data_IF_662819763320
#
_entry.id   IF_662819763320
#
_cell.length_a   1.000
_cell.length_b   1.000
_cell.length_c   1.000
_cell.angle_alpha   90.00
_cell.angle_beta   90.00
_cell.angle_gamma   90.00
#
_symmetry.space_group_name_H-M   'P 1'
#
loop_
_entity.id
_entity.type
_entity.pdbx_description
1 polymer ?
#
# COMPACT_ATOMS: atom_id res chain seq x y z
N UNK A 1 -12.72 -9.82 -13.71
CA UNK A 1 -12.30 -9.83 -14.86
C UNK A 1 -11.20 -9.57 -15.37
N UNK A 2 -10.48 -9.68 -16.18
CA UNK A 2 -9.57 -8.83 -16.97
C UNK A 2 -10.09 -7.66 -18.52
N UNK A 3 -11.00 -7.71 -18.59
CA UNK A 3 -11.91 -7.12 -19.47
C UNK A 3 -12.53 -5.70 -18.98
N UNK A 4 -11.63 -4.59 -19.25
CA UNK A 4 -12.10 -3.46 -19.20
C UNK A 4 -13.49 -3.06 -19.47
N UNK A 5 -14.27 -3.33 -20.64
CA UNK A 5 -15.61 -3.46 -20.85
C UNK A 5 -16.54 -3.86 -19.90
N UNK A 6 -16.64 -5.21 -19.52
CA UNK A 6 -16.90 -6.34 -18.44
C UNK A 6 -16.94 -5.09 -17.51
N UNK A 7 -15.53 -4.40 -17.00
CA UNK A 7 -15.08 -3.82 -15.54
C UNK A 7 -16.23 -2.42 -15.68
N UNK A 8 -16.74 -2.20 -16.48
CA UNK A 8 -17.47 -0.80 -16.68
C UNK A 8 -19.19 -1.29 -17.19
N UNK A 9 -19.52 -2.38 -16.55
CA UNK A 9 -20.94 -2.68 -16.69
C UNK A 9 -21.47 -2.97 -15.26
N UNK A 10 -22.57 -2.13 -15.30
CA UNK A 10 -23.54 -2.23 -14.21
C UNK A 10 -23.63 -3.86 -12.91
N UNK A 11 -23.85 -4.59 -14.48
CA UNK A 11 -23.74 -5.86 -13.29
C UNK A 11 -22.53 -6.56 -13.34
N UNK A 12 -21.37 -6.12 -13.66
CA UNK A 12 -19.85 -6.43 -12.85
C UNK A 12 -19.98 -5.92 -11.88
N UNK A 13 -20.34 -4.14 -11.62
CA UNK A 13 -19.85 -3.67 -10.49
C UNK A 13 -21.24 -3.67 -9.41
N UNK A 14 -22.05 -4.49 -9.45
CA UNK A 14 -23.37 -4.61 -8.92
C UNK A 14 -23.19 -4.87 -7.10
N UNK A 15 -22.39 -5.94 -7.17
CA UNK A 15 -21.54 -6.74 -5.68
C UNK A 15 -20.95 -5.81 -4.96
N UNK A 16 -20.05 -5.06 -5.80
CA UNK A 16 -19.67 -3.82 -5.17
C UNK A 16 -20.30 -3.11 -4.09
N UNK A 17 -21.36 -2.75 -4.83
CA UNK A 17 -23.02 -1.76 -3.83
C UNK A 17 -22.53 -2.13 -2.24
N UNK A 18 -22.79 -3.32 -2.23
CA UNK A 18 -23.06 -3.90 -0.71
C UNK A 18 -21.81 -4.94 -0.08
N UNK A 19 -20.98 -5.15 -0.89
CA UNK A 19 -19.52 -5.45 -0.51
C UNK A 19 -19.21 -4.89 0.77
N UNK A 20 -18.44 -5.39 2.11
CA UNK A 20 -17.90 -5.02 3.05
C UNK A 20 -16.15 -5.23 2.77
N UNK A 21 -15.61 -5.88 2.18
CA UNK A 21 -14.43 -5.86 1.49
C UNK A 21 -14.05 -6.31 0.19
N UNK A 22 -13.49 -6.01 -0.65
CA UNK A 22 -12.78 -6.70 -1.54
C UNK A 22 -11.58 -6.80 -1.71
N UNK A 23 -11.10 -8.14 -2.09
CA UNK A 23 -9.59 -8.78 -2.05
C UNK A 23 -9.09 -8.39 -3.44
N UNK A 24 -7.54 -8.18 -3.43
CA UNK A 24 -6.96 -7.76 -5.25
C UNK A 24 -5.81 -9.13 -4.83
N UNK A 25 -6.07 -10.46 -6.17
CA UNK A 25 -4.73 -11.55 -6.11
C UNK A 25 -3.49 -11.04 -6.73
N UNK A 26 -2.49 -11.85 -6.63
CA UNK A 26 -1.40 -11.65 -7.49
C UNK A 26 -1.59 -11.55 -8.84
N UNK A 27 -0.44 -11.52 -9.67
CA UNK A 27 -0.30 -11.59 -10.72
C UNK A 27 0.72 -10.42 -11.91
N UNK A 28 -0.14 -9.70 -12.71
CA UNK A 28 0.62 -8.80 -13.41
C UNK A 28 -0.15 -7.23 -12.94
N UNK A 29 0.38 -6.59 -12.18
CA UNK A 29 -0.26 -5.18 -11.77
C UNK A 29 -0.89 -4.33 -12.56
N UNK A 30 -0.26 -4.38 -13.89
CA UNK A 30 -0.18 -3.98 -15.03
C UNK A 30 -1.72 -4.21 -15.09
N UNK A 31 -2.06 -5.44 -15.41
CA UNK A 31 -3.18 -5.90 -16.42
C UNK A 31 -4.89 -5.36 -15.15
N UNK A 32 -4.24 -4.88 -13.68
CA UNK A 32 -5.14 -4.52 -12.98
C UNK A 32 -5.40 -3.08 -13.36
N UNK A 33 -4.31 -2.34 -14.02
CA UNK A 33 -4.52 -0.90 -14.29
C UNK A 33 -5.33 -0.82 -15.19
N UNK A 34 -4.86 -1.47 -16.21
CA UNK A 34 -5.75 -1.70 -17.87
C UNK A 34 -7.41 -2.30 -17.31
N UNK A 35 -7.90 -2.83 -16.52
CA UNK A 35 -9.44 -3.50 -16.52
C UNK A 35 -10.11 -2.38 -15.49
N UNK A 36 -9.36 -1.95 -14.47
CA UNK A 36 -10.08 -1.04 -13.52
C UNK A 36 -9.83 0.33 -13.65
N UNK A 37 -8.55 0.48 -13.67
CA UNK A 37 -8.47 2.25 -13.62
C UNK A 37 -9.13 3.33 -14.54
N UNK A 38 -9.66 4.04 -13.52
CA UNK A 38 -10.44 5.26 -13.93
C UNK A 38 -11.75 4.64 -14.38
N UNK A 39 -12.36 2.99 -14.45
CA UNK A 39 -13.36 2.66 -14.53
C UNK A 39 -14.49 2.93 -13.47
N UNK A 40 -15.99 2.39 -14.04
CA UNK A 40 -16.86 2.07 -12.79
C UNK A 40 -16.50 1.53 -11.75
N UNK A 41 -15.76 0.08 -11.64
CA UNK A 41 -15.06 0.16 -10.88
C UNK A 41 -14.57 0.43 -9.82
N UNK A 42 -13.68 1.19 -10.27
CA UNK A 42 -12.55 1.61 -9.79
C UNK A 42 -13.06 2.89 -8.86
N UNK A 43 -13.91 3.82 -9.58
CA UNK A 43 -15.36 4.31 -8.74
C UNK A 43 -16.11 3.35 -7.36
N UNK A 44 -16.80 2.55 -7.88
CA UNK A 44 -17.33 1.54 -6.34
C UNK A 44 -16.58 1.20 -5.48
N UNK A 45 -15.43 0.75 -5.77
CA UNK A 45 -14.36 0.59 -5.03
C UNK A 45 -13.78 2.29 -4.05
N UNK A 46 -14.04 3.08 -4.62
CA UNK A 46 -13.66 4.35 -3.62
C UNK A 46 -14.86 4.51 -2.93
N UNK A 47 -16.06 4.45 -3.10
CA UNK A 47 -16.94 4.20 -2.65
C UNK A 47 -16.99 3.22 -1.76
N UNK A 48 -16.43 2.14 -1.76
CA UNK A 48 -16.58 0.94 -0.60
C UNK A 48 -16.02 1.32 0.59
N UNK A 49 -14.53 2.07 -0.15
CA UNK A 49 -13.93 3.01 1.07
C UNK A 49 -14.55 4.05 1.89
N UNK A 50 -15.03 4.78 1.52
CA UNK A 50 -16.12 5.74 2.06
C UNK A 50 -16.82 5.90 2.68
N UNK A 51 -17.75 4.13 2.43
CA UNK A 51 -18.77 3.43 3.49
C UNK A 51 -17.79 3.33 4.58
N UNK A 52 -16.98 2.76 4.74
CA UNK A 52 -15.93 2.12 5.65
C UNK A 52 -15.92 0.77 5.44
N UNK A 53 -16.36 0.10 4.33
CA UNK A 53 -15.35 -1.10 3.84
C UNK A 53 -13.87 -0.89 3.46
N UNK A 54 -13.35 -2.80 3.49
CA UNK A 54 -11.77 -2.66 3.49
C UNK A 54 -11.39 -3.02 1.83
N UNK A 55 -10.29 -2.71 1.55
CA UNK A 55 -9.85 -3.37 0.08
C UNK A 55 -8.34 -3.56 0.58
N UNK A 56 -8.18 -5.09 0.57
CA UNK A 56 -6.86 -5.78 0.54
C UNK A 56 -6.48 -5.96 -0.98
N UNK A 57 -5.16 -6.64 -0.81
CA UNK A 57 -4.71 -7.62 -1.73
C UNK A 57 -2.99 -8.11 -1.43
N UNK A 58 -2.64 -8.72 -2.15
CA UNK A 58 -1.59 -9.10 -2.15
C UNK A 58 -0.46 -9.54 -3.07
N UNK A 59 0.60 -9.68 -3.39
CA UNK A 59 1.31 -9.43 -4.29
C UNK A 59 1.21 -7.93 -5.73
N UNK A 60 1.20 -8.45 -6.52
CA UNK A 60 0.37 -7.69 -7.98
C UNK A 60 -1.29 -6.32 -6.98
N UNK A 61 -1.66 -7.27 -6.30
CA UNK A 61 -3.14 -6.49 -5.77
C UNK A 61 -2.25 -5.47 -4.37
N UNK A 62 -1.04 -5.74 -3.82
CA UNK A 62 -0.95 -4.66 -2.95
C UNK A 62 -0.32 -3.49 -3.77
N UNK A 63 0.39 -4.04 -4.57
CA UNK A 63 1.40 -2.78 -5.48
C UNK A 63 0.25 -1.47 -6.08
N UNK A 64 -1.12 -1.97 -7.02
CA UNK A 64 -2.27 -1.76 -7.94
C UNK A 64 -3.09 -1.14 -6.74
N UNK A 65 -2.52 -0.56 -5.08
CA UNK A 65 -3.01 0.54 -4.65
C UNK A 65 -2.63 1.85 -3.99
N UNK A 66 -1.79 1.66 -4.55
CA UNK A 66 -0.46 2.95 -4.66
C UNK A 66 -1.26 4.02 -5.83
N UNK A 67 -0.65 5.21 -5.77
CA UNK A 67 -1.13 6.14 -6.94
C UNK A 67 -0.10 5.69 -7.89
N UNK A 68 1.56 5.48 -7.46
CA UNK A 68 1.96 4.90 -8.70
C UNK A 68 2.26 3.78 -8.57
N UNK A 69 2.70 3.32 -9.80
CA UNK A 69 2.46 1.99 -10.01
C UNK A 69 4.14 1.37 -10.49
N UNK A 70 4.91 0.49 -9.46
CA UNK A 70 5.94 0.12 -9.39
C UNK A 70 5.77 -1.36 -10.18
N UNK A 71 6.91 -1.39 -11.38
CA UNK A 71 7.18 -2.65 -12.07
C UNK A 71 5.93 -2.55 -13.19
N UNK A 72 5.42 -1.77 -13.76
CA UNK A 72 4.54 -1.67 -14.04
C UNK A 72 4.16 -1.85 -16.32
N UNK A 73 5.50 -2.14 -16.18
CA UNK A 73 5.99 -2.75 -17.33
C UNK A 73 5.87 -4.05 -18.02
N UNK A 74 5.00 -4.20 -19.33
CA UNK A 74 4.15 -5.04 -19.90
C UNK A 74 4.64 -6.28 -20.09
N UNK A 75 6.06 -6.23 -20.37
CA UNK A 75 7.03 -7.22 -21.05
C UNK A 75 7.83 -8.00 -20.03
N UNK A 76 8.04 -7.16 -18.85
CA UNK A 76 9.39 -7.81 -17.48
C UNK A 76 8.92 -6.61 -16.01
N UNK A 77 9.20 -7.73 -15.13
CA UNK A 77 8.59 -7.46 -14.08
C UNK A 77 9.95 -6.93 -13.09
N UNK A 78 10.81 -6.58 -14.02
CA UNK A 78 12.54 -6.18 -13.43
C UNK A 78 12.18 -4.74 -13.76
N UNK A 79 11.72 -3.78 -14.52
CA UNK A 79 11.62 -2.70 -14.47
C UNK A 79 10.57 -1.70 -13.87
N UNK A 80 11.34 -0.99 -13.07
CA UNK A 80 10.92 -0.47 -11.57
C UNK A 80 9.84 0.60 -12.61
N UNK A 81 10.14 1.69 -13.56
CA UNK A 81 9.29 2.59 -14.32
C UNK A 81 9.02 2.15 -15.46
N UNK A 82 8.19 1.40 -15.66
CA UNK A 82 7.48 0.99 -16.87
C UNK A 82 6.02 1.67 -17.62
N UNK A 83 5.54 1.01 -18.48
CA UNK A 83 4.75 1.57 -19.75
C UNK A 83 3.13 1.80 -18.73
N UNK A 84 3.28 1.45 -17.56
CA UNK A 84 2.68 2.00 -16.54
C UNK A 84 2.58 2.27 -15.60
N UNK A 85 1.91 3.57 -15.19
CA UNK A 85 2.45 4.00 -13.94
C UNK A 85 1.85 4.68 -13.26
N UNK A 86 0.48 4.66 -13.74
CA UNK A 86 -0.80 4.84 -12.63
C UNK A 86 -1.23 3.74 -11.88
N UNK A 87 -1.62 3.54 -10.33
CA UNK A 87 -2.15 2.89 -9.64
C UNK A 87 -3.48 3.41 -9.25
N UNK A 88 -4.63 2.68 -8.28
CA UNK A 88 -5.99 3.06 -8.26
C UNK A 88 -5.80 4.07 -7.32
N UNK A 89 -4.65 4.24 -6.38
CA UNK A 89 -4.04 5.56 -5.75
C UNK A 89 -5.32 5.60 -4.52
N UNK A 90 -5.68 4.26 -3.90
CA UNK A 90 -6.57 4.53 -2.58
C UNK A 90 -5.21 5.55 -1.76
N UNK A 91 -4.09 4.79 -1.68
CA UNK A 91 -3.01 5.69 -0.87
C UNK A 91 -2.29 6.29 -1.90
N UNK A 92 -2.31 7.62 -1.64
CA UNK A 92 -2.13 8.91 -2.44
C UNK A 92 -0.49 9.40 -2.21
N UNK A 93 0.34 9.50 -3.47
CA UNK A 93 1.68 9.76 -3.25
C UNK A 93 2.65 8.59 -2.91
N UNK A 94 2.58 7.08 -3.58
CA UNK A 94 3.00 6.17 -2.49
C UNK A 94 3.26 5.56 -4.11
N UNK A 95 4.15 4.79 -3.82
CA UNK A 95 4.49 3.65 -4.88
C UNK A 95 4.95 2.41 -4.03
N UNK A 96 4.58 1.23 -4.19
CA UNK A 96 4.42 -0.04 -3.43
C UNK A 96 5.78 -1.26 -4.39
N UNK A 97 6.16 -1.77 -4.30
CA UNK A 97 7.04 -3.40 -4.64
C UNK A 97 6.54 -4.04 -3.29
N UNK A 98 6.82 -5.38 -3.91
CA UNK A 98 6.30 -6.29 -3.10
C UNK A 98 7.41 -7.93 -3.31
N UNK A 99 7.35 -8.30 -2.53
CA UNK A 99 8.38 -9.05 -2.17
C UNK A 99 10.11 -9.16 -2.04
N UNK A 100 10.45 -8.16 -1.21
CA UNK A 100 11.15 -7.09 -1.12
C UNK A 100 12.73 -8.23 -0.60
N UNK A 101 12.70 -8.74 0.27
CA UNK A 101 14.05 -9.23 0.65
C UNK A 101 14.05 -10.74 0.34
N UNK A 102 12.78 -11.30 0.09
CA UNK A 102 13.02 -13.01 -0.57
C UNK A 102 13.45 -12.62 -2.34
N UNK A 103 13.28 -11.60 -2.78
CA UNK A 103 14.12 -11.34 -4.07
C UNK A 103 15.25 -10.33 -3.95
N UNK A 104 15.97 -10.10 -3.16
CA UNK A 104 16.97 -9.18 -2.37
C UNK A 104 16.66 -8.27 -3.32
N UNK A 105 15.78 -7.16 -3.46
CA UNK A 105 15.56 -6.08 -4.13
C UNK A 105 15.13 -4.60 -3.36
N UNK A 106 15.46 -4.62 -2.41
CA UNK A 106 15.45 -3.19 -1.62
C UNK A 106 16.01 -2.12 -1.93
N UNK A 107 17.10 -2.52 -2.77
CA UNK A 107 17.86 -1.22 -3.37
C UNK A 107 17.03 -0.58 -4.60
N UNK A 108 16.16 -1.62 -5.47
CA UNK A 108 15.20 -1.32 -6.86
C UNK A 108 14.37 0.34 -6.53
N UNK A 109 13.63 0.11 -5.42
CA UNK A 109 13.10 1.14 -5.10
C UNK A 109 13.70 2.80 -5.41
N UNK A 110 15.02 2.41 -5.23
CA UNK A 110 15.48 4.40 -5.45
C UNK A 110 15.55 4.86 -6.54
N UNK A 111 15.44 3.59 -7.69
CA UNK A 111 15.10 4.50 -9.06
C UNK A 111 13.90 5.11 -9.50
N UNK A 112 12.77 4.74 -8.47
CA UNK A 112 11.22 5.40 -8.41
C UNK A 112 11.76 6.77 -7.39
N UNK A 113 11.76 6.10 -6.20
CA UNK A 113 12.38 7.87 -5.49
C UNK A 113 13.10 8.82 -5.66
N UNK A 114 14.11 8.48 -6.63
CA UNK A 114 15.43 9.59 -6.62
C UNK A 114 14.52 10.21 -8.55
N UNK A 115 13.68 9.45 -8.83
CA UNK A 115 12.99 10.44 -10.13
C UNK A 115 11.47 10.79 -10.07
N UNK A 116 11.05 10.58 -8.88
CA UNK A 116 10.33 10.99 -8.08
C UNK A 116 10.25 11.23 -6.88
N UNK A 117 10.60 12.25 -6.61
CA UNK A 117 10.62 12.62 -5.22
C UNK A 117 9.74 12.79 -4.18
N UNK A 118 8.49 13.53 -4.97
CA UNK A 118 7.07 13.64 -4.44
C UNK A 118 6.71 12.13 -3.72
N UNK A 119 7.31 10.78 -4.30
CA UNK A 119 6.44 9.67 -3.97
C UNK A 119 7.23 9.42 -2.32
N UNK A 120 6.42 8.62 -1.60
CA UNK A 120 6.83 7.58 -0.37
C UNK A 120 6.97 6.19 -1.18
N UNK A 121 8.29 5.50 -0.98
CA UNK A 121 8.47 4.47 -1.50
C UNK A 121 8.19 3.37 -0.56
N UNK A 122 7.50 2.47 -0.86
CA UNK A 122 7.24 1.46 0.27
C UNK A 122 7.62 -0.03 -0.44
N UNK A 123 8.23 -1.00 0.34
CA UNK A 123 8.70 -1.86 -0.07
C UNK A 123 8.13 -3.13 1.33
N UNK A 124 7.30 -4.19 0.88
CA UNK A 124 6.56 -4.75 1.60
C UNK A 124 7.24 -6.56 1.20
N UNK A 125 7.24 -7.23 2.66
CA UNK A 125 8.20 -8.15 2.39
C UNK A 125 7.30 -9.48 2.51
N UNK A 126 7.76 -10.73 1.75
CA UNK A 126 6.71 -11.90 2.11
C UNK A 126 6.26 -11.90 3.61
N UNK A 127 4.71 -12.70 4.04
CA UNK A 127 3.97 -12.60 4.90
C UNK A 127 4.03 -11.64 5.54
N UNK A 128 4.06 -10.32 5.02
CA UNK A 128 3.61 -9.04 5.83
C UNK A 128 3.21 -8.03 5.04
N UNK A 129 2.10 -7.52 5.76
CA UNK A 129 1.74 -6.04 5.49
C UNK A 129 1.21 -5.53 5.90
N UNK A 130 0.51 -4.20 5.47
CA UNK A 130 0.25 -3.08 6.13
C UNK A 130 -1.26 -3.29 6.02
N UNK A 131 -1.58 -2.27 7.82
CA UNK A 131 -2.87 -1.94 8.33
C UNK A 131 -2.86 -0.99 8.21
N UNK A 132 -3.79 -0.05 6.98
CA UNK A 132 -3.72 1.50 6.37
C UNK A 132 -4.94 2.00 7.25
N UNK A 133 -5.29 2.99 7.84
CA UNK A 133 -6.41 3.39 8.66
C UNK A 133 -6.11 5.05 8.67
N UNK A 134 -6.76 5.77 7.79
CA UNK A 134 -6.86 6.96 7.66
C UNK A 134 -5.41 7.27 7.31
N UNK A 135 -4.17 8.44 7.93
CA UNK A 135 -3.18 8.63 7.34
C UNK A 135 -2.04 7.82 8.00
N UNK A 136 -2.66 6.45 9.05
CA UNK A 136 -1.78 5.38 9.16
C UNK A 136 -1.65 4.40 9.11
N UNK A 137 -0.61 3.56 9.23
CA UNK A 137 -0.34 2.36 8.98
C UNK A 137 -0.15 1.25 9.75
N UNK A 138 -0.26 0.32 10.17
CA UNK A 138 0.65 -0.59 11.36
C UNK A 138 1.14 -1.48 10.26
N UNK A 139 2.44 -1.96 10.47
CA UNK A 139 2.70 -3.57 10.21
C UNK A 139 2.67 -4.78 10.79
N UNK A 140 2.03 -5.56 9.92
CA UNK A 140 1.58 -6.64 10.72
C UNK A 140 2.40 -8.15 9.78
N UNK A 141 2.16 -9.20 10.11
CA UNK A 141 3.14 -10.38 9.43
C UNK A 141 4.10 -10.85 10.34
N UNK A 142 5.11 -11.19 9.40
CA UNK A 142 6.20 -11.84 9.65
C UNK A 142 7.63 -11.78 9.66
N UNK A 143 8.18 -10.64 8.48
CA UNK A 143 8.99 -9.51 8.12
C UNK A 143 8.67 -8.27 8.28
N UNK A 144 9.27 -7.45 7.31
CA UNK A 144 9.67 -5.68 7.32
C UNK A 144 8.88 -5.48 5.98
N UNK A 145 8.49 -4.30 6.79
CA UNK A 145 8.14 -3.24 5.34
C UNK A 145 9.59 -1.99 5.58
N UNK A 146 10.05 -1.77 4.24
CA UNK A 146 10.70 -0.87 4.14
C UNK A 146 10.48 0.42 3.73
N UNK A 147 10.95 1.26 4.38
CA UNK A 147 10.23 2.94 3.64
C UNK A 147 11.56 3.37 3.43
N UNK A 148 11.18 4.21 2.29
CA UNK A 148 12.31 5.37 0.96
C UNK A 148 11.40 6.56 0.81
N UNK A 149 11.63 7.32 1.82
CA UNK A 149 11.38 8.64 1.91
C UNK A 149 12.64 9.70 1.73
N UNK A 150 12.60 9.89 0.04
CA UNK A 150 13.52 10.83 -0.38
C UNK A 150 13.86 11.82 -0.17
N UNK A 151 12.44 12.96 1.06
CA UNK A 151 12.39 14.25 1.25
C UNK A 151 13.39 13.95 2.93
N UNK A 152 13.27 12.69 2.98
CA UNK A 152 14.25 12.21 4.60
C UNK A 152 13.22 12.50 5.77
N UNK A 153 11.76 12.80 5.87
CA UNK A 153 11.13 13.65 7.10
C UNK A 153 11.44 12.34 8.10
N UNK A 154 11.22 10.61 7.50
CA UNK A 154 11.44 9.96 8.14
C UNK A 154 12.32 9.04 8.82
N UNK A 155 13.62 9.72 8.78
CA UNK A 155 15.23 9.21 9.00
C UNK A 155 15.71 10.93 9.50
N UNK A 156 16.17 10.75 10.85
CA UNK A 156 17.03 11.75 11.52
C UNK A 156 17.75 12.21 10.97
N UNK A 157 18.36 14.05 10.78
CA UNK A 157 18.57 14.23 9.45
C UNK A 157 20.13 13.75 9.26
N UNK A 158 21.15 13.24 10.60
CA UNK A 158 22.37 12.48 10.79
C UNK A 158 22.33 11.75 10.14
N UNK A 159 21.28 10.61 9.73
CA UNK A 159 21.55 9.24 9.33
C UNK A 159 20.87 9.13 7.98
N UNK A 160 20.58 10.57 7.39
CA UNK A 160 19.57 10.59 5.86
C UNK A 160 20.75 10.16 4.92
N UNK A 161 21.98 10.74 5.00
CA UNK A 161 23.23 10.09 3.91
C UNK A 161 23.37 9.07 3.93
N UNK A 162 23.64 8.05 4.92
CA UNK A 162 23.40 6.98 5.59
C UNK A 162 22.95 5.56 5.04
N UNK A 163 21.37 5.64 5.06
CA UNK A 163 20.71 4.70 5.15
C UNK A 163 19.73 5.45 4.06
N UNK A 164 19.79 4.83 2.71
CA UNK A 164 18.52 5.13 1.66
C UNK A 164 17.06 4.83 2.13
N UNK A 165 16.86 3.87 2.76
CA UNK A 165 16.02 3.18 3.57
C UNK A 165 15.83 2.65 5.09
N UNK A 166 14.63 2.92 5.57
CA UNK A 166 14.95 2.00 6.71
C UNK A 166 13.61 0.80 7.16
N UNK A 167 13.65 -0.34 7.68
CA UNK A 167 12.71 -1.04 8.12
C UNK A 167 11.66 -1.08 9.22
N UNK A 168 10.48 -1.08 9.23
CA UNK A 168 9.48 -1.22 9.99
C UNK A 168 9.37 -2.96 10.44
N UNK A 169 9.37 -3.26 11.85
CA UNK A 169 8.56 -3.97 11.87
C UNK A 169 7.66 -4.73 12.52
N UNK A 170 6.85 -6.12 12.72
CA UNK A 170 5.67 -6.13 13.13
C UNK A 170 5.29 -4.76 14.34
N UNK A 171 3.82 -4.35 14.56
CA UNK A 171 3.69 -3.84 15.59
C UNK A 171 4.43 -1.84 15.32
N UNK A 172 4.99 -2.16 14.75
CA UNK A 172 5.43 -0.57 14.39
C UNK A 172 4.44 0.13 13.30
N UNK A 173 4.33 0.77 13.66
CA UNK A 173 3.31 2.22 12.62
C UNK A 173 3.96 3.15 12.11
N UNK A 174 3.60 3.98 11.09
CA UNK A 174 3.92 5.06 10.08
C UNK A 174 3.01 5.66 10.01
N UNK A 175 3.07 6.92 10.43
CA UNK A 175 2.40 8.27 9.67
C UNK A 175 2.56 8.77 8.24
N UNK A 176 1.58 8.77 7.24
CA UNK A 176 1.73 8.63 5.82
C UNK A 176 2.11 10.28 5.78
N UNK A 177 0.79 11.39 6.32
CA UNK A 177 1.58 12.97 6.36
C UNK A 177 2.55 13.45 6.99
N UNK A 178 2.86 13.21 8.20
CA UNK A 178 3.75 13.03 9.07
C UNK A 178 5.17 13.17 8.22
N UNK A 179 5.34 11.58 7.21
CA UNK A 179 6.46 10.71 7.04
C UNK A 179 7.12 10.19 8.50
N UNK A 180 6.36 9.75 9.80
CA UNK A 180 7.38 9.77 10.54
C UNK A 180 6.80 8.38 10.99
N UNK A 181 7.98 7.45 11.77
CA UNK A 181 7.74 6.06 12.39
C UNK A 181 7.14 6.43 13.82
N UNK A 182 6.13 5.42 14.58
CA UNK A 182 6.18 5.32 15.66
C UNK A 182 6.13 4.25 16.44
N UNK A 183 6.19 3.87 17.48
CA UNK A 183 5.70 2.31 18.01
C UNK A 183 4.50 2.82 19.11
N UNK A 184 3.37 2.77 18.77
CA UNK A 184 2.46 2.97 20.47
C UNK A 184 2.72 2.01 21.23
N UNK A 185 3.41 2.51 22.59
CA UNK A 185 3.57 1.95 24.27
C UNK A 185 2.57 0.92 24.01
N UNK A 186 2.83 0.20 25.02
CA UNK A 186 2.17 -1.12 25.99
C UNK A 186 -0.05 -0.48 25.73
N UNK A 187 -0.67 -0.93 24.90
CA UNK A 187 -2.14 -0.77 25.24
C UNK A 187 -2.10 -1.06 26.38
N UNK A 188 -2.11 -0.39 27.46
CA UNK A 188 -3.09 -0.72 29.46
C UNK A 188 -4.57 -0.76 28.84
N UNK A 189 -4.96 -2.04 28.52
CA UNK A 189 -6.49 -2.05 28.66
C UNK A 189 -6.95 -1.68 30.50
N UNK A 190 -7.11 -0.73 30.47
CA UNK A 190 -7.83 -0.57 31.67
C UNK A 190 -8.65 -0.90 32.23
N UNK A 191 -8.95 -1.96 32.99
CA UNK A 191 -10.04 -2.89 33.71
C UNK A 191 -10.90 -1.90 33.72
N UNK A 192 -12.15 -2.37 33.03
CA UNK A 192 -13.27 -1.41 33.21
C UNK A 192 -13.59 -1.22 35.27
N UNK A 193 -13.94 -0.57 35.64
CA UNK A 193 -14.21 -0.17 36.69
C UNK A 193 -15.47 -0.27 37.08
N UNK A 194 -16.15 -1.17 37.08
CA UNK A 194 -17.20 -2.04 37.42
C UNK A 194 -17.63 -1.45 38.50
N UNK A 195 -18.10 -0.17 38.55
CA UNK A 195 -19.05 0.04 40.03
C UNK A 195 -20.02 -0.61 40.57
N UNK A 196 -19.70 -1.31 41.36
CA UNK A 196 -20.62 -2.24 42.18
C UNK A 196 -21.55 -1.03 42.91
N UNK A 197 -23.23 -0.81 42.53
CA UNK A 197 -23.58 -0.20 42.88
C UNK A 197 -24.51 -1.25 44.58
N UNK A 198 -24.34 -0.30 45.53
CA UNK A 198 -24.71 -0.67 46.52
C UNK A 198 -26.26 -0.19 46.80
#
# INVERSE_FOLDING_TARGET
>A
TYDRDEAETEEFVAPLKDATAVWFGGGRQWRLADSYLNTRTHRELGALLARGGVIGGSSAGATIQGSYLARGDSRTNTIMMGDHEEGLGFLKQVAIDQHLLTRNRQFDMLEIVEKRPELLGIGIDENTAMVVQGDQFEVIGSSYVAIYDPEGNAIAEQDRAKKPFFFLAPGDHFDLLERRPFRPGPQIDSPAITRRAE
#
